data_IF_169355062244
#
_entry.id   IF_169355062244
#
_cell.length_a   1.000
_cell.length_b   1.000
_cell.length_c   1.000
_cell.angle_alpha   90.00
_cell.angle_beta   90.00
_cell.angle_gamma   90.00
#
_symmetry.space_group_name_H-M   'P 1'
#
loop_
_entity.id
_entity.type
_entity.pdbx_description
1 polymer ?
#
# COMPACT_ATOMS: atom_id res chain seq x y z
N UNK A 1 -11.06 -1.48 -30.70
CA UNK A 1 -10.97 -0.81 -29.08
C UNK A 1 -11.45 0.87 -28.94
N UNK A 2 -12.31 0.76 -28.48
CA UNK A 2 -13.47 2.38 -28.39
C UNK A 2 -12.05 3.41 -27.47
N UNK A 3 -11.31 4.23 -28.73
CA UNK A 3 -10.43 5.62 -28.39
C UNK A 3 -11.02 6.31 -27.12
N UNK A 4 -12.88 6.21 -27.05
CA UNK A 4 -13.38 7.14 -25.73
C UNK A 4 -12.70 6.22 -24.19
N UNK A 5 -13.18 5.27 -24.27
CA UNK A 5 -12.77 3.99 -22.95
C UNK A 5 -10.96 4.41 -22.35
N UNK A 6 -10.46 4.21 -23.77
CA UNK A 6 -9.05 4.71 -23.06
C UNK A 6 -8.61 6.29 -22.64
N UNK A 7 -9.04 6.84 -23.40
CA UNK A 7 -8.95 8.12 -23.01
C UNK A 7 -9.44 8.38 -21.71
N UNK A 8 -10.85 7.88 -21.18
CA UNK A 8 -11.21 8.16 -20.18
C UNK A 8 -10.42 6.88 -18.63
N UNK A 9 -9.65 5.69 -19.18
CA UNK A 9 -8.76 5.32 -18.91
C UNK A 9 -7.47 5.75 -18.29
N UNK A 10 -7.31 6.69 -18.64
CA UNK A 10 -5.95 7.47 -18.51
C UNK A 10 -5.93 8.43 -17.56
N UNK A 11 -7.18 9.47 -18.05
CA UNK A 11 -7.47 10.65 -17.48
C UNK A 11 -7.74 9.94 -15.84
N UNK A 12 -8.49 9.23 -15.49
CA UNK A 12 -8.76 8.30 -14.11
C UNK A 12 -7.74 7.64 -13.59
N UNK A 13 -6.91 7.24 -14.43
CA UNK A 13 -5.44 7.05 -13.94
C UNK A 13 -4.46 7.98 -13.52
N UNK A 14 -4.40 9.41 -13.98
CA UNK A 14 -3.96 10.32 -13.94
C UNK A 14 -4.14 10.93 -12.48
N UNK A 15 -5.61 10.97 -12.34
CA UNK A 15 -6.45 11.68 -11.39
C UNK A 15 -6.33 10.69 -10.17
N UNK A 16 -6.11 9.76 -10.14
CA UNK A 16 -5.82 8.44 -8.75
C UNK A 16 -4.71 8.60 -8.26
N UNK A 17 -3.19 8.85 -9.55
CA UNK A 17 -2.17 9.63 -9.19
C UNK A 17 -1.86 10.56 -8.43
N UNK A 18 -2.58 11.64 -9.27
CA UNK A 18 -2.30 12.60 -8.07
C UNK A 18 -2.84 12.48 -6.88
N UNK A 19 -3.92 12.05 -6.65
CA UNK A 19 -4.48 11.89 -5.26
C UNK A 19 -3.52 11.27 -4.25
N UNK A 20 -3.08 9.95 -4.90
CA UNK A 20 -2.04 9.02 -4.15
C UNK A 20 -0.89 9.99 -4.22
N UNK A 21 -0.50 11.24 -4.85
CA UNK A 21 0.28 11.84 -4.49
C UNK A 21 0.17 12.91 -3.35
N UNK A 22 -1.04 13.76 -3.18
CA UNK A 22 -1.09 14.55 -2.45
C UNK A 22 -1.50 14.15 -1.03
N UNK A 23 -2.04 12.78 -1.37
CA UNK A 23 -2.23 12.07 0.04
C UNK A 23 -1.36 11.54 1.29
N UNK A 24 -0.48 11.62 0.24
CA UNK A 24 1.19 11.40 0.70
C UNK A 24 2.07 12.68 1.27
N UNK A 25 1.86 13.32 0.80
CA UNK A 25 2.45 14.60 1.47
C UNK A 25 1.68 15.61 2.20
N UNK A 26 0.51 15.24 2.18
CA UNK A 26 -0.37 16.51 3.50
C UNK A 26 -1.16 15.34 4.28
N UNK A 27 -0.40 16.15 5.01
CA UNK A 27 -0.93 15.75 7.00
C UNK A 27 -2.19 15.46 6.99
N UNK A 28 -2.95 14.27 7.28
CA UNK A 28 -4.35 14.23 7.52
C UNK A 28 -4.93 13.84 6.61
N UNK A 29 -4.29 14.03 5.67
CA UNK A 29 -5.36 13.48 4.28
C UNK A 29 -5.10 12.06 3.59
N UNK A 30 -3.73 11.28 3.79
CA UNK A 30 -3.35 10.11 3.72
C UNK A 30 -3.24 9.36 4.77
N UNK A 31 -3.32 9.82 6.10
CA UNK A 31 -3.52 8.94 7.47
C UNK A 31 -4.30 9.54 8.41
N UNK A 32 -4.68 8.67 8.94
CA UNK A 32 -6.08 9.16 9.76
C UNK A 32 -5.72 8.95 11.03
N UNK A 33 -5.34 10.17 12.05
CA UNK A 33 -4.77 9.99 13.48
C UNK A 33 -6.39 9.38 14.31
N UNK A 34 -5.46 7.69 14.93
CA UNK A 34 -6.49 7.02 15.42
C UNK A 34 -5.90 7.42 17.01
N UNK A 35 -5.42 8.25 17.02
CA UNK A 35 -4.46 8.53 18.44
C UNK A 35 -3.28 8.56 18.44
N UNK A 36 -2.61 7.75 19.22
CA UNK A 36 -1.32 7.07 19.84
C UNK A 36 -0.79 6.13 18.38
N UNK A 37 -1.93 6.14 17.13
CA UNK A 37 -1.75 5.54 15.80
C UNK A 37 -2.05 6.35 14.67
N UNK A 38 -1.51 5.96 13.98
CA UNK A 38 -2.15 7.07 12.03
C UNK A 38 -2.51 5.45 11.25
N UNK A 39 -3.84 5.57 10.49
CA UNK A 39 -3.96 4.36 9.58
C UNK A 39 -3.59 5.18 8.17
N UNK A 40 -2.73 4.29 7.32
CA UNK A 40 -3.05 4.75 6.35
C UNK A 40 -4.00 4.36 5.80
N UNK A 41 -4.16 5.35 4.76
CA UNK A 41 -5.78 5.27 3.65
C UNK A 41 -5.14 5.30 2.36
N UNK A 42 -4.16 5.66 1.71
CA UNK A 42 -3.50 5.82 0.76
C UNK A 42 -3.79 4.89 -0.37
N UNK A 43 -3.60 3.87 0.37
CA UNK A 43 -4.08 2.24 -0.33
C UNK A 43 -5.10 2.34 -1.55
N UNK A 44 -6.40 2.81 -0.79
CA UNK A 44 -7.90 3.18 -1.07
C UNK A 44 -7.91 3.48 -2.48
N UNK A 45 -7.33 4.33 -3.18
CA UNK A 45 -6.85 4.82 -4.62
C UNK A 45 -6.11 3.86 -5.22
N UNK A 46 -5.37 2.98 -5.25
CA UNK A 46 -4.76 1.89 -5.71
C UNK A 46 -5.91 0.71 -5.50
N UNK A 47 -6.57 0.17 -4.95
CA UNK A 47 -7.90 -0.81 -4.96
C UNK A 47 -8.61 -0.31 -6.02
N UNK A 48 -8.88 1.24 -5.55
CA UNK A 48 -10.15 1.12 -6.87
C UNK A 48 -9.74 1.52 -7.70
N UNK A 49 -8.91 2.06 -8.30
CA UNK A 49 -8.01 2.02 -9.90
C UNK A 49 -7.89 0.50 -10.47
N UNK A 50 -7.52 -0.72 -9.58
CA UNK A 50 -7.43 -1.69 -9.80
C UNK A 50 -8.66 -2.33 -10.42
N UNK A 51 -9.68 -2.30 -9.40
CA UNK A 51 -10.79 -2.81 -9.82
C UNK A 51 -11.41 -2.26 -11.00
N UNK A 52 -11.59 -0.87 -11.32
CA UNK A 52 -12.13 -0.08 -12.22
C UNK A 52 -11.47 -0.24 -13.52
N UNK A 53 -9.88 -0.27 -13.60
CA UNK A 53 -9.19 0.31 -14.44
C UNK A 53 -8.29 -1.36 -15.29
N UNK A 54 -8.62 -2.34 -14.52
CA UNK A 54 -7.73 -3.69 -14.61
C UNK A 54 -6.42 -3.30 -13.60
N UNK A 55 -5.39 -4.53 -13.97
CA UNK A 55 -4.57 -5.16 -13.26
C UNK A 55 -3.14 -3.98 -13.46
N UNK A 56 -3.57 -3.91 -14.56
CA UNK A 56 -1.73 -3.17 -14.96
C UNK A 56 -1.90 -1.51 -14.78
N UNK A 57 -3.42 -1.27 -14.16
CA UNK A 57 -3.24 0.31 -13.65
C UNK A 57 -3.51 0.31 -12.47
N UNK A 58 -3.64 -0.58 -11.92
CA UNK A 58 -3.87 -0.46 -10.19
C UNK A 58 -2.40 -0.82 -10.31
N UNK A 59 -1.43 -2.37 -10.76
CA UNK A 59 -0.08 -2.17 -10.53
C UNK A 59 0.92 -1.13 -10.50
N UNK A 60 0.81 -0.33 -11.43
CA UNK A 60 1.11 0.99 -12.05
C UNK A 60 1.02 2.33 -10.69
N UNK A 61 -0.27 2.49 -10.12
CA UNK A 61 -0.83 2.89 -9.26
C UNK A 61 -0.15 2.86 -7.80
N UNK A 62 0.10 1.33 -7.86
CA UNK A 62 1.06 0.95 -6.70
C UNK A 62 2.32 1.24 -6.48
N UNK A 63 2.74 1.08 -7.91
CA UNK A 63 4.21 1.85 -8.07
C UNK A 63 4.08 3.08 -8.00
N UNK A 64 3.56 4.17 -8.04
CA UNK A 64 3.55 5.46 -7.80
C UNK A 64 3.71 5.59 -6.38
N UNK A 65 2.67 4.71 -5.35
CA UNK A 65 2.62 5.00 -4.06
C UNK A 65 3.84 4.38 -3.58
N UNK A 66 4.23 3.15 -4.19
CA UNK A 66 5.70 3.01 -3.69
C UNK A 66 6.84 4.27 -3.79
N UNK A 67 6.89 4.41 -5.14
CA UNK A 67 7.74 5.86 -5.72
C UNK A 67 7.77 6.86 -4.35
N UNK A 68 6.89 7.43 -4.08
CA UNK A 68 6.23 8.11 -3.56
C UNK A 68 6.74 7.98 -1.85
N UNK A 69 6.52 6.74 -1.19
CA UNK A 69 6.49 6.63 -0.28
C UNK A 69 8.09 6.73 0.13
N UNK A 70 9.12 5.82 -1.57
CA UNK A 70 10.89 6.32 -0.84
C UNK A 70 11.58 7.29 -0.84
N UNK A 71 10.21 8.59 -1.69
CA UNK A 71 10.85 10.17 -1.41
C UNK A 71 10.54 10.61 -0.56
N UNK A 72 9.16 10.41 0.18
CA UNK A 72 9.18 10.70 1.93
C UNK A 72 9.59 10.13 2.62
N UNK A 73 10.37 8.88 2.94
CA UNK A 73 11.22 8.60 3.73
C UNK A 73 12.62 9.01 3.09
N UNK A 74 13.09 9.40 1.98
CA UNK A 74 14.52 9.79 1.76
C UNK A 74 14.26 11.69 2.11
N UNK A 75 13.36 11.88 2.26
CA UNK A 75 13.30 13.65 2.55
C UNK A 75 13.39 14.00 3.76
N UNK A 76 12.28 13.14 4.57
CA UNK A 76 11.91 13.37 5.46
C UNK A 76 12.28 12.18 6.55
N UNK A 77 13.45 11.53 6.55
CA UNK A 77 13.31 10.41 7.32
C UNK A 77 13.04 10.48 8.96
N UNK A 78 12.76 9.32 9.74
CA UNK A 78 12.37 8.90 10.87
C UNK A 78 13.77 7.40 10.88
N UNK A 79 13.71 7.35 12.57
CA UNK A 79 14.56 6.51 12.96
C UNK A 79 14.63 5.31 12.29
N UNK A 80 13.23 4.33 11.42
CA UNK A 80 12.98 3.42 11.02
C UNK A 80 13.08 3.74 9.40
N UNK A 81 13.35 4.94 8.77
CA UNK A 81 13.12 5.12 7.48
C UNK A 81 14.39 4.80 6.27
N UNK A 82 15.56 4.01 7.00
CA UNK A 82 16.74 3.27 6.43
C UNK A 82 15.85 1.59 5.62
N UNK A 83 14.86 1.49 6.19
CA UNK A 83 14.21 0.07 5.69
C UNK A 83 12.98 0.60 4.30
N UNK A 84 13.01 1.91 4.10
CA UNK A 84 12.07 2.00 3.17
C UNK A 84 13.16 3.05 1.74
N UNK A 85 14.24 3.55 2.58
CA UNK A 85 15.19 4.47 1.50
C UNK A 85 16.47 3.76 1.57
N UNK A 86 16.80 4.02 0.36
CA UNK A 86 18.50 3.29 0.83
C UNK A 86 19.05 4.34 1.04
N UNK A 87 18.75 5.32 0.86
CA UNK A 87 19.80 6.47 1.23
C UNK A 87 19.89 6.94 2.61
N UNK A 88 19.13 6.67 3.07
CA UNK A 88 19.16 6.60 4.73
C UNK A 88 20.20 4.98 5.49
N UNK A 89 21.01 5.70 6.26
CA UNK A 89 21.97 4.86 6.38
C UNK A 89 21.84 3.93 7.51
N UNK A 90 21.79 2.20 7.15
CA UNK A 90 21.52 1.78 8.28
C UNK A 90 22.10 1.74 9.42
N UNK A 91 21.63 1.87 10.62
CA UNK A 91 22.69 1.99 12.08
C UNK A 91 23.78 1.12 12.64
N UNK A 92 24.53 1.19 12.76
CA UNK A 92 25.48 0.57 13.18
C UNK A 92 26.32 -0.40 11.89
N UNK A 93 26.09 -0.61 10.95
CA UNK A 93 26.75 -1.11 10.03
C UNK A 93 27.30 -0.18 8.80
N UNK A 94 28.37 -0.44 8.95
CA UNK A 94 29.60 0.21 7.69
C UNK A 94 28.95 -0.15 5.98
N UNK A 95 28.98 0.43 5.34
CA UNK A 95 28.23 0.90 4.06
C UNK A 95 29.77 0.20 3.07
N UNK A 96 29.46 -0.51 2.14
CA UNK A 96 30.20 -0.99 1.67
C UNK A 96 29.77 -0.89 0.70
N UNK A 97 30.08 -0.66 -1.02
CA UNK A 97 29.56 -0.48 -2.15
C UNK A 97 28.47 -2.23 -2.61
N UNK A 98 29.08 -3.34 -2.42
CA UNK A 98 27.74 -4.21 -2.68
C UNK A 98 26.63 -4.30 -1.33
N UNK A 99 27.02 -4.19 -0.27
CA UNK A 99 26.11 -3.41 0.45
C UNK A 99 24.87 -2.61 0.30
N UNK A 100 25.48 -1.68 -0.36
CA UNK A 100 24.45 -0.30 -0.96
C UNK A 100 23.36 -1.17 -2.09
N UNK A 101 23.98 -1.79 -2.46
CA UNK A 101 22.82 -2.33 -3.88
C UNK A 101 22.08 -3.41 -3.12
N UNK A 102 22.75 -4.38 -2.27
CA UNK A 102 22.11 -5.37 -1.53
C UNK A 102 20.34 -4.20 -1.06
N UNK A 103 21.03 -3.10 -0.55
CA UNK A 103 20.06 -2.30 0.37
C UNK A 103 18.90 -1.49 -0.57
N UNK A 104 19.34 -1.33 -1.76
CA UNK A 104 18.97 -0.97 -2.72
C UNK A 104 17.49 -1.77 -3.54
N UNK A 105 17.63 -3.52 -3.66
CA UNK A 105 16.68 -3.74 -3.47
C UNK A 105 15.90 -4.42 -2.49
N UNK A 106 16.39 -4.49 -1.36
CA UNK A 106 15.41 -4.66 -0.21
C UNK A 106 14.56 -3.61 0.05
N UNK A 107 15.40 -2.37 -0.32
CA UNK A 107 14.10 -0.92 0.30
C UNK A 107 13.15 -0.97 -1.65
N UNK A 108 13.76 -1.58 -2.68
CA UNK A 108 12.84 -1.77 -3.81
C UNK A 108 11.72 -2.76 -3.43
N UNK A 109 12.06 -3.72 -2.67
CA UNK A 109 11.26 -5.37 -2.74
C UNK A 109 9.94 -4.36 -1.27
N UNK A 110 10.46 -4.01 -0.74
CA UNK A 110 9.40 -3.23 0.89
C UNK A 110 8.50 -2.11 0.39
N UNK A 111 8.85 -1.51 -0.23
CA UNK A 111 8.75 0.04 -0.73
C UNK A 111 7.62 -0.06 -2.40
N UNK A 112 8.19 -0.30 -3.15
CA UNK A 112 7.57 -0.58 -4.52
C UNK A 112 6.89 -1.92 -4.93
N UNK A 113 7.67 -3.37 -4.80
CA UNK A 113 6.71 -4.49 -5.00
C UNK A 113 5.98 -4.57 -4.19
N UNK A 114 5.65 -3.97 -2.62
CA UNK A 114 4.59 -4.69 -1.71
C UNK A 114 3.65 -3.60 -2.59
N UNK A 115 3.27 -2.37 -2.68
CA UNK A 115 2.62 -1.58 -3.44
C UNK A 115 2.14 -1.85 -4.46
N UNK A 116 2.90 -2.36 -5.26
CA UNK A 116 2.14 -3.17 -6.26
C UNK A 116 1.31 -3.80 -6.47
N UNK A 117 1.58 -5.11 -5.79
CA UNK A 117 0.97 -6.11 -4.86
C UNK A 117 -0.52 -6.09 -4.50
N UNK A 118 -0.60 -4.59 -3.96
CA UNK A 118 -2.00 -4.27 -3.38
C UNK A 118 -2.94 -4.09 -4.71
N UNK A 119 -2.63 -3.49 -5.83
CA UNK A 119 -3.68 -3.40 -6.96
C UNK A 119 -3.46 -4.81 -7.80
N UNK A 120 -2.73 -5.62 -7.79
CA UNK A 120 -2.68 -6.70 -7.78
C UNK A 120 -3.82 -7.67 -7.73
N UNK A 121 -3.39 -7.92 -5.82
CA UNK A 121 -4.17 -8.87 -5.49
C UNK A 121 -5.73 -8.35 -5.38
N UNK A 122 -6.24 -7.11 -5.21
CA UNK A 122 -7.02 -6.46 -5.70
C UNK A 122 -7.67 -6.91 -6.44
N UNK A 123 -7.67 -7.03 -7.60
CA UNK A 123 -7.66 -7.05 -8.81
C UNK A 123 -8.42 -8.30 -9.01
N UNK A 124 -7.66 -9.37 -8.86
CA UNK A 124 -7.68 -10.89 -8.66
C UNK A 124 -9.02 -11.35 -7.93
N UNK A 125 -8.82 -10.65 -6.58
CA UNK A 125 -9.56 -11.03 -5.84
C UNK A 125 -11.05 -11.06 -6.10
N UNK A 126 -11.09 -9.55 -6.52
CA UNK A 126 -12.39 -9.08 -7.28
C UNK A 126 -13.03 -9.88 -8.44
N UNK A 127 -12.00 -10.25 -9.39
CA UNK A 127 -12.76 -11.13 -10.38
C UNK A 127 -13.23 -12.11 -10.24
N UNK A 128 -12.12 -13.34 -9.04
CA UNK A 128 -12.54 -14.64 -8.58
C UNK A 128 -13.88 -14.54 -8.10
N UNK A 129 -14.41 -13.29 -6.97
CA UNK A 129 -15.04 -13.35 -6.36
C UNK A 129 -16.50 -12.92 -6.85
N UNK A 130 -16.45 -12.16 -7.83
CA UNK A 130 -17.60 -11.87 -9.11
C UNK A 130 -17.80 -13.02 -9.24
N UNK A 131 -16.86 -14.16 -10.14
CA UNK A 131 -17.01 -15.12 -11.02
C UNK A 131 -17.43 -16.15 -10.06
N UNK A 132 -17.47 -16.36 -9.06
CA UNK A 132 -17.45 -17.72 -8.04
C UNK A 132 -18.34 -17.68 -6.98
N UNK A 133 -19.10 -16.59 -6.50
CA UNK A 133 -19.13 -16.66 -5.61
C UNK A 133 -20.63 -15.44 -5.91
N UNK A 134 -21.73 -15.40 -5.26
CA UNK A 134 -23.34 -15.00 -5.26
C UNK A 134 -23.52 -13.75 -4.27
N UNK A 135 -22.07 -13.14 -4.15
CA UNK A 135 -21.95 -12.17 -3.27
C UNK A 135 -22.25 -10.55 -3.39
N UNK A 136 -22.56 -9.81 -2.77
CA UNK A 136 -23.39 -8.84 -2.93
C UNK A 136 -21.99 -7.82 -3.19
N UNK A 137 -22.29 -7.17 -4.91
CA UNK A 137 -20.95 -6.07 -5.22
C UNK A 137 -20.57 -5.48 -4.17
N UNK A 138 -21.13 -5.01 -3.02
CA UNK A 138 -20.67 -4.04 -2.33
C UNK A 138 -19.56 -4.71 -1.24
N UNK A 139 -20.28 -5.84 -0.74
CA UNK A 139 -19.36 -7.07 0.16
C UNK A 139 -18.59 -7.40 -0.41
N UNK A 140 -18.13 -7.45 -1.77
CA UNK A 140 -16.98 -7.96 -2.78
C UNK A 140 -16.32 -6.69 -2.62
N UNK A 141 -16.52 -5.70 -3.08
CA UNK A 141 -15.99 -4.43 -2.85
C UNK A 141 -14.98 -4.41 -1.50
N UNK A 142 -15.68 -4.55 -0.50
CA UNK A 142 -15.22 -4.35 0.80
C UNK A 142 -13.59 -5.10 1.38
N UNK A 143 -14.31 -6.67 1.20
CA UNK A 143 -13.17 -7.64 0.72
C UNK A 143 -12.00 -7.25 -0.10
N UNK A 144 -11.92 -6.62 -1.23
CA UNK A 144 -10.82 -6.59 -1.74
C UNK A 144 -10.71 -5.11 -0.87
N UNK A 145 -10.77 -4.28 -0.53
CA UNK A 145 -10.35 -3.20 0.14
C UNK A 145 -9.35 -3.91 1.47
N UNK A 146 -10.25 -4.53 2.18
CA UNK A 146 -9.58 -5.35 3.27
C UNK A 146 -8.29 -5.99 3.01
N UNK A 147 -8.42 -6.53 1.98
CA UNK A 147 -7.07 -7.71 1.24
C UNK A 147 -6.08 -6.98 -0.13
N UNK A 148 -6.57 -5.64 -0.19
CA UNK A 148 -5.62 -4.70 -0.23
C UNK A 148 -4.58 -4.34 0.88
N UNK A 149 -5.25 -3.35 1.86
CA UNK A 149 -4.49 -3.14 3.13
C UNK A 149 -3.88 -4.46 3.82
N UNK A 150 -3.99 -6.05 4.07
CA UNK A 150 -3.62 -6.98 4.87
C UNK A 150 -2.28 -7.22 3.83
N UNK A 151 -2.70 -7.40 2.40
CA UNK A 151 -1.13 -7.92 1.47
C UNK A 151 0.12 -6.35 2.15
N UNK A 152 -0.44 -5.31 1.98
CA UNK A 152 0.45 -4.16 1.89
C UNK A 152 0.92 -4.26 3.73
N UNK A 153 0.31 -4.61 4.97
CA UNK A 153 0.88 -5.33 6.40
C UNK A 153 1.46 -6.32 5.94
N UNK A 154 1.14 -7.37 5.57
CA UNK A 154 2.27 -8.97 5.18
C UNK A 154 3.60 -8.43 4.80
N UNK A 155 3.73 -7.96 3.32
CA UNK A 155 4.56 -7.85 2.78
C UNK A 155 5.36 -6.93 3.06
N UNK A 156 5.26 -5.36 3.45
CA UNK A 156 5.81 -4.95 4.31
C UNK A 156 6.64 -5.38 5.91
N UNK A 157 5.53 -5.57 6.75
CA UNK A 157 6.18 -6.36 8.39
C UNK A 157 6.96 -7.48 7.93
N UNK A 158 6.33 -8.04 7.01
CA UNK A 158 7.01 -9.21 6.57
C UNK A 158 8.44 -9.26 6.12
N UNK A 159 8.63 -8.39 5.34
CA UNK A 159 9.95 -7.57 4.28
C UNK A 159 10.62 -7.21 5.42
N UNK A 160 10.52 -6.16 6.76
CA UNK A 160 11.36 -5.77 7.43
C UNK A 160 11.34 -6.89 8.10
N UNK A 161 10.99 -7.69 8.90
CA UNK A 161 10.81 -8.87 9.40
C UNK A 161 12.18 -9.84 8.92
N UNK A 162 12.17 -10.42 7.56
CA UNK A 162 13.00 -11.66 7.08
C UNK A 162 14.15 -10.49 6.71
N UNK A 163 14.64 -9.20 6.11
CA UNK A 163 15.64 -8.62 5.33
C UNK A 163 15.93 -7.54 6.51
N UNK A 164 15.81 -6.81 7.38
CA UNK A 164 16.42 -5.84 8.27
C UNK A 164 15.79 -6.31 9.59
N UNK A 165 15.54 -7.22 10.43
CA UNK A 165 15.27 -7.69 11.79
C UNK A 165 16.58 -7.51 12.42
N UNK A 166 17.73 -8.10 12.48
CA UNK A 166 18.43 -7.48 13.08
C UNK A 166 18.67 -5.95 13.21
N UNK A 167 18.66 -5.06 12.79
CA UNK A 167 18.92 -3.75 12.15
C UNK A 167 17.53 -3.12 12.55
N UNK A 168 16.97 -3.36 12.25
CA UNK A 168 15.02 -2.98 13.01
C UNK A 168 15.33 -2.79 14.46
N UNK A 169 15.46 -4.15 14.96
CA UNK A 169 15.72 -4.18 16.66
C UNK A 169 16.54 -3.65 17.20
N UNK A 170 17.96 -3.67 16.55
CA UNK A 170 19.04 -2.60 17.29
C UNK A 170 18.35 -0.78 17.42
N UNK A 171 18.06 -0.65 16.16
CA UNK A 171 17.22 0.92 15.91
C UNK A 171 16.31 0.85 16.94
N UNK A 172 15.37 0.38 17.03
CA UNK A 172 14.30 0.20 18.51
C UNK A 172 14.87 -0.23 19.81
N UNK A 173 16.21 -0.36 19.86
CA UNK A 173 16.62 -0.99 21.24
C UNK A 173 15.90 -2.12 22.59
N UNK A 174 15.65 -2.56 20.47
CA UNK A 174 14.81 -4.42 21.27
C UNK A 174 15.63 -5.55 21.25
N UNK A 175 15.47 -6.92 21.84
CA UNK A 175 15.97 -7.84 21.55
C UNK A 175 15.40 -8.40 20.49
N UNK A 176 16.42 -9.30 19.82
CA UNK A 176 15.22 -10.07 18.48
C UNK A 176 14.52 -11.27 18.99
N UNK A 177 14.20 -11.45 19.85
CA UNK A 177 13.20 -12.26 20.35
C UNK A 177 12.13 -11.59 20.96
N UNK A 178 11.81 -10.14 21.38
CA UNK A 178 10.88 -9.39 21.56
C UNK A 178 10.90 -8.58 19.76
N UNK A 179 11.42 -9.24 19.17
CA UNK A 179 10.65 -8.12 17.33
C UNK A 179 9.56 -8.85 16.80
N UNK A 180 9.32 -10.24 16.97
CA UNK A 180 7.71 -10.82 16.74
C UNK A 180 7.04 -10.31 16.73
N UNK A 181 7.02 -9.89 18.32
CA UNK A 181 5.88 -9.55 19.30
C UNK A 181 5.68 -8.17 18.72
N UNK A 182 6.75 -7.45 18.56
CA UNK A 182 6.11 -6.47 18.58
C UNK A 182 5.87 -5.63 16.76
N UNK A 183 6.41 -6.72 15.93
CA UNK A 183 5.84 -6.83 14.32
C UNK A 183 3.86 -7.15 14.89
N UNK A 184 3.81 -8.33 15.29
CA UNK A 184 2.49 -8.82 15.77
C UNK A 184 1.61 -7.56 16.43
N UNK A 185 2.28 -7.23 17.24
CA UNK A 185 1.58 -5.64 17.65
C UNK A 185 0.82 -4.51 16.98
N UNK A 186 2.06 -4.51 15.74
CA UNK A 186 1.96 -3.32 14.74
C UNK A 186 1.39 -3.70 14.14
N UNK A 187 0.65 -5.48 13.16
CA UNK A 187 -0.17 -5.89 13.02
C UNK A 187 -1.75 -5.57 13.08
N UNK A 188 -1.59 -6.12 14.65
CA UNK A 188 -2.82 -5.66 15.20
C UNK A 188 -3.38 -4.81 15.49
N UNK A 189 -2.37 -3.29 15.82
CA UNK A 189 -2.49 -2.25 16.57
C UNK A 189 -3.50 -1.47 14.97
N UNK A 190 -2.31 -1.54 14.03
CA UNK A 190 -1.93 -0.56 12.84
C UNK A 190 -2.79 -1.61 11.25
N UNK A 191 -2.19 -2.53 11.27
CA UNK A 191 -2.91 -3.68 10.07
C UNK A 191 -4.20 -3.72 10.15
N UNK A 192 -4.85 -3.76 11.46
CA UNK A 192 -6.36 -4.47 11.49
C UNK A 192 -7.07 -3.03 11.36
N UNK A 193 -7.31 -2.24 11.93
CA UNK A 193 -7.90 -1.12 11.58
C UNK A 193 -7.54 -0.02 10.44
N UNK A 194 -6.55 -0.19 9.53
CA UNK A 194 -6.18 -0.06 8.17
C UNK A 194 -6.78 -0.67 7.28
N UNK A 195 -7.37 -2.45 7.42
CA UNK A 195 -8.02 -2.95 6.56
C UNK A 195 -9.72 -2.83 6.93
N UNK A 196 -10.07 -1.89 8.07
CA UNK A 196 -11.63 -2.00 8.11
C UNK A 196 -11.79 -0.68 7.80
N UNK A 197 -11.16 0.14 7.55
CA UNK A 197 -11.26 1.49 6.99
C UNK A 197 -11.17 1.43 5.72
N UNK A 198 -10.11 0.64 4.91
CA UNK A 198 -10.27 0.21 3.47
C UNK A 198 -11.17 -0.60 2.70
N UNK A 199 -11.86 -1.59 3.79
CA UNK A 199 -12.78 -1.90 3.47
C UNK A 199 -14.05 -0.97 3.19
N UNK A 200 -14.12 -0.36 4.22
CA UNK A 200 -15.69 0.52 4.68
C UNK A 200 -15.55 1.81 3.23
N UNK A 201 -14.12 2.24 2.88
CA UNK A 201 -14.34 2.87 2.19
C UNK A 201 -14.11 2.97 0.47
N UNK A 202 -13.66 1.62 0.11
CA UNK A 202 -13.57 0.60 -0.87
C UNK A 202 -14.90 0.21 -1.34
N UNK A 203 -16.20 -0.21 -0.64
CA UNK A 203 -17.03 -0.62 -0.53
C UNK A 203 -17.97 0.86 -0.57
N UNK A 204 -17.82 2.19 -0.23
CA UNK A 204 -18.66 2.94 -0.37
C UNK A 204 -18.55 3.64 -1.70
N UNK A 205 -17.06 4.09 -1.91
CA UNK A 205 -16.49 4.37 -2.78
C UNK A 205 -17.04 3.41 -4.38
N UNK A 206 -16.41 2.44 -4.43
CA UNK A 206 -16.30 1.72 -5.73
C UNK A 206 -18.17 1.58 -5.73
N UNK A 207 -19.01 1.52 -4.67
CA UNK A 207 -20.59 1.71 -4.69
C UNK A 207 -21.25 2.71 -5.07
N UNK A 208 -20.86 3.60 -5.21
CA UNK A 208 -21.24 4.95 -5.73
C UNK A 208 -20.32 5.05 -7.05
N UNK A 209 -19.42 5.13 -7.43
CA UNK A 209 -18.86 4.57 -9.22
C UNK A 209 -19.19 3.77 -9.70
N UNK A 210 -19.80 2.88 -9.17
CA UNK A 210 -20.73 1.56 -10.08
C UNK A 210 -22.04 2.05 -10.51
N UNK A 211 -23.11 2.64 -9.57
CA UNK A 211 -24.19 3.28 -10.06
C UNK A 211 -24.17 4.53 -11.04
N UNK A 212 -23.00 5.25 -10.89
CA UNK A 212 -22.46 6.27 -12.17
C UNK A 212 -22.45 6.15 -13.26
N UNK A 213 -21.45 5.01 -13.55
CA UNK A 213 -21.19 4.48 -14.31
C UNK A 213 -22.50 3.55 -15.43
N UNK A 214 -23.07 2.90 -14.98
CA UNK A 214 -24.86 2.56 -15.25
C UNK A 214 -25.66 3.04 -15.58
N UNK A 215 -25.96 4.43 -15.16
CA UNK A 215 -26.47 5.74 -15.74
C UNK A 215 -26.15 6.60 -16.85
N UNK A 216 -24.92 6.48 -17.00
CA UNK A 216 -24.17 6.58 -18.33
C UNK A 216 -24.02 6.09 -19.44
N UNK A 217 -24.80 4.80 -19.27
CA UNK A 217 -24.41 3.81 -20.10
C UNK A 217 -26.09 3.74 -21.48
#
# INVERSE_FOLDING_TARGET
MNHSSERFNMVFTGILSGLIIIMSFVPFLGFIPLGFMNATIIQVPVVIGAIMLGPKRGAFLGMIFGLVSLWKNTTAPNITSFVFSPFVPVPGVAETVPGFVGRILKCLFICVFARVMIGVVAYYLHAFLKNRTKISVHLNNMICGAAGAITNTVLVMGGIYFLYGEAYAGAKSLSIGLLSKVIAGVVLTQGVPEAIISAVLCGVILGVLSKISRQAE
#
